data_IF_524164736063
#
_entry.id   IF_524164736063
#
_cell.length_a   1.000
_cell.length_b   1.000
_cell.length_c   1.000
_cell.angle_alpha   90.00
_cell.angle_beta   90.00
_cell.angle_gamma   90.00
#
_symmetry.space_group_name_H-M   'P 1'
#
loop_
_entity.id
_entity.type
_entity.pdbx_description
1 polymer ?
#
# COMPACT_ATOMS: atom_id res chain seq x y z
N UNK A 1 -7.80 -23.94 -32.21
CA UNK A 1 -6.65 -22.99 -31.33
C UNK A 1 -7.06 -22.45 -30.09
N UNK A 2 -6.55 -23.11 -29.03
CA UNK A 2 -6.77 -22.95 -27.60
C UNK A 2 -6.29 -21.91 -26.94
N UNK A 3 -7.30 -20.61 -27.07
CA UNK A 3 -6.53 -19.41 -26.29
C UNK A 3 -5.77 -20.52 -25.29
N UNK A 4 -4.53 -19.89 -24.63
CA UNK A 4 -3.39 -19.73 -23.52
C UNK A 4 -4.00 -19.26 -22.30
N UNK A 5 -5.61 -19.81 -21.73
CA UNK A 5 -5.78 -18.90 -20.50
C UNK A 5 -5.13 -19.42 -19.28
N UNK A 6 -3.33 -18.59 -19.21
CA UNK A 6 -2.64 -18.49 -18.41
C UNK A 6 -3.55 -16.96 -17.52
N UNK A 7 -4.38 -17.55 -17.08
CA UNK A 7 -4.64 -16.82 -15.57
C UNK A 7 -3.45 -16.84 -14.57
N UNK A 8 -3.04 -15.77 -14.61
CA UNK A 8 -1.53 -15.12 -14.47
C UNK A 8 -2.36 -15.09 -12.79
N UNK A 9 -1.73 -16.23 -11.68
CA UNK A 9 -1.83 -15.88 -10.44
C UNK A 9 -0.81 -15.20 -9.93
N UNK A 10 -1.88 -14.19 -9.37
CA UNK A 10 -0.97 -13.03 -8.71
C UNK A 10 -0.46 -13.63 -7.45
N UNK A 11 0.99 -13.93 -8.17
CA UNK A 11 1.78 -14.41 -6.79
C UNK A 11 1.79 -13.70 -5.10
N UNK A 12 0.97 -13.88 -3.89
CA UNK A 12 0.67 -13.22 -3.48
C UNK A 12 2.04 -12.59 -2.45
N UNK A 13 2.68 -13.42 -2.86
CA UNK A 13 4.03 -12.44 -2.33
C UNK A 13 4.64 -11.07 -3.09
N UNK A 14 4.39 -11.03 -4.36
CA UNK A 14 4.76 -10.17 -5.21
C UNK A 14 3.65 -8.93 -4.76
N UNK A 15 2.97 -9.16 -4.60
CA UNK A 15 1.41 -8.47 -3.82
C UNK A 15 1.82 -7.63 -2.56
N UNK A 16 2.53 -8.89 -2.10
CA UNK A 16 2.97 -8.11 -0.13
C UNK A 16 4.11 -7.38 -0.23
N UNK A 17 4.65 -7.99 -1.37
CA UNK A 17 6.13 -6.68 -1.45
C UNK A 17 5.82 -5.61 -1.81
N UNK A 18 5.03 -5.57 -2.80
CA UNK A 18 4.51 -4.32 -3.49
C UNK A 18 4.22 -3.17 -2.71
N UNK A 19 3.03 -3.84 -1.88
CA UNK A 19 1.93 -2.62 -0.75
C UNK A 19 2.68 -2.46 0.04
N UNK A 20 3.72 -3.23 0.81
CA UNK A 20 4.84 -2.83 2.24
C UNK A 20 5.64 -1.66 1.53
N UNK A 21 6.42 -2.17 -0.24
CA UNK A 21 6.99 -0.89 -0.90
C UNK A 21 6.86 0.17 -1.36
N UNK A 22 5.09 0.40 -1.32
CA UNK A 22 4.01 1.34 -1.77
C UNK A 22 4.13 1.76 -0.84
N UNK A 23 3.67 1.64 0.78
CA UNK A 23 3.30 2.21 2.09
C UNK A 23 4.73 2.94 2.17
N UNK A 24 5.73 2.31 2.35
CA UNK A 24 7.39 3.11 2.51
C UNK A 24 7.11 4.16 1.82
N UNK A 25 6.91 4.54 0.73
CA UNK A 25 7.51 5.58 -0.54
C UNK A 25 5.78 6.38 -0.55
N UNK A 26 4.82 6.26 -0.05
CA UNK A 26 3.46 7.45 0.28
C UNK A 26 3.48 7.36 1.98
N UNK A 27 3.90 7.09 2.58
CA UNK A 27 3.59 7.17 3.73
C UNK A 27 3.66 8.97 4.28
N UNK A 28 4.84 9.54 3.99
CA UNK A 28 5.36 10.49 4.53
C UNK A 28 4.36 11.43 3.53
N UNK A 29 3.98 11.15 2.00
CA UNK A 29 3.25 11.94 1.02
C UNK A 29 1.84 12.06 1.74
N UNK A 30 1.75 10.91 1.71
CA UNK A 30 0.19 11.03 2.98
C UNK A 30 -0.01 12.06 4.39
N UNK A 31 0.60 11.57 4.85
CA UNK A 31 1.14 12.54 5.97
C UNK A 31 1.22 14.31 5.68
N UNK A 32 1.91 14.40 4.97
CA UNK A 32 2.13 16.07 4.44
C UNK A 32 1.24 16.65 3.87
N UNK A 33 0.35 15.91 2.57
CA UNK A 33 -0.56 16.60 1.64
C UNK A 33 -1.56 16.86 2.41
N UNK A 34 -2.02 15.34 3.31
CA UNK A 34 -3.83 14.99 4.11
C UNK A 34 -3.63 15.91 5.09
N UNK A 35 -2.61 15.95 5.62
CA UNK A 35 -2.55 16.44 7.29
C UNK A 35 -1.79 17.85 7.32
N UNK A 36 -1.13 17.70 6.95
CA UNK A 36 -0.02 19.09 7.22
C UNK A 36 -0.70 20.35 6.08
N UNK A 37 -1.02 20.06 5.01
CA UNK A 37 -1.30 20.89 3.82
C UNK A 37 -2.68 21.46 3.85
N UNK A 38 -3.72 19.87 3.97
CA UNK A 38 -5.13 20.23 3.92
C UNK A 38 -5.83 19.99 5.30
N UNK A 39 -5.16 19.75 6.11
CA UNK A 39 -5.98 19.41 7.47
C UNK A 39 -7.06 18.43 7.98
N UNK A 40 -7.27 17.85 7.26
CA UNK A 40 -8.10 17.21 7.00
C UNK A 40 -8.21 16.09 8.27
N UNK A 41 -7.33 16.06 9.27
CA UNK A 41 -7.84 15.31 10.77
C UNK A 41 -6.57 15.61 11.48
N UNK A 42 -6.80 15.21 12.84
CA UNK A 42 -5.73 15.12 13.69
C UNK A 42 -5.34 13.54 13.87
N UNK A 43 -5.55 12.86 13.32
CA UNK A 43 -4.89 11.14 13.12
C UNK A 43 -4.94 11.19 11.29
N UNK A 44 -3.78 11.01 10.64
CA UNK A 44 -3.74 10.47 8.86
C UNK A 44 -2.70 9.58 8.42
N UNK A 45 -3.06 8.82 7.66
CA UNK A 45 -1.87 7.83 7.66
C UNK A 45 -2.48 6.71 6.67
N UNK A 46 -1.42 5.67 6.78
CA UNK A 46 -1.87 4.59 6.30
C UNK A 46 -0.75 3.26 5.89
N UNK A 47 -1.67 2.34 5.95
CA UNK A 47 -1.38 1.13 6.48
C UNK A 47 -2.17 -0.39 5.44
N UNK A 48 -1.53 -1.69 5.65
CA UNK A 48 -1.38 -2.53 5.25
C UNK A 48 -2.53 -3.45 5.82
N UNK A 49 -3.70 -4.48 5.79
CA UNK A 49 -4.51 -5.30 6.49
C UNK A 49 -5.11 -6.43 5.17
N UNK A 50 -4.79 -7.33 5.47
CA UNK A 50 -5.32 -8.79 4.86
C UNK A 50 -5.20 -8.05 2.86
N UNK A 51 -3.71 -8.25 2.56
CA UNK A 51 -3.16 -7.76 1.38
C UNK A 51 -3.96 -6.40 0.27
N UNK A 52 -4.65 -5.30 1.74
CA UNK A 52 -4.91 -4.62 1.09
C UNK A 52 -4.16 -3.01 1.53
N UNK A 53 -4.26 -2.40 0.83
CA UNK A 53 -3.55 -0.97 1.40
C UNK A 53 -4.83 0.00 1.56
N UNK A 54 -4.80 0.92 2.29
CA UNK A 54 -5.58 1.21 3.41
C UNK A 54 -5.02 2.53 3.69
N UNK A 55 -5.62 3.74 3.66
CA UNK A 55 -5.29 5.47 4.11
C UNK A 55 -6.87 5.60 5.13
N UNK A 56 -6.12 5.90 6.20
CA UNK A 56 -7.22 6.45 7.04
C UNK A 56 -6.71 8.62 7.78
N UNK A 57 -7.97 8.60 7.78
CA UNK A 57 -8.66 9.90 8.55
C UNK A 57 -9.19 9.95 9.56
N UNK A 58 -9.16 10.76 10.65
CA UNK A 58 -9.85 10.51 11.80
C UNK A 58 -9.89 12.33 11.99
N UNK A 59 -11.18 12.56 11.83
CA UNK A 59 -11.29 13.82 11.45
C UNK A 59 -12.96 14.44 12.86
N UNK A 60 -12.53 15.66 13.80
CA UNK A 60 -13.72 16.57 13.91
C UNK A 60 -14.70 17.10 12.91
N UNK A 61 -13.71 17.71 12.10
CA UNK A 61 -14.20 18.90 11.67
C UNK A 61 -14.99 18.54 10.12
N UNK A 62 -14.67 17.36 9.58
CA UNK A 62 -14.67 17.16 8.05
C UNK A 62 -16.12 16.02 8.08
N UNK A 63 -16.93 16.06 7.40
CA UNK A 63 -17.94 15.18 6.98
C UNK A 63 -17.26 14.10 6.32
N UNK A 64 -17.54 12.38 6.46
CA UNK A 64 -17.35 11.75 5.65
C UNK A 64 -17.11 11.62 3.98
N UNK A 65 -18.25 12.87 3.56
CA UNK A 65 -18.60 12.40 2.51
C UNK A 65 -17.74 13.48 1.68
N UNK A 66 -17.15 14.68 2.38
CA UNK A 66 -16.45 15.65 2.04
C UNK A 66 -14.59 14.58 2.15
N UNK A 67 -14.17 13.91 3.38
CA UNK A 67 -13.32 13.65 3.10
C UNK A 67 -12.76 12.17 2.75
N UNK A 68 -13.75 11.75 2.00
CA UNK A 68 -13.51 10.24 0.82
C UNK A 68 -13.87 11.64 -0.61
N UNK A 69 -14.09 12.26 -0.86
CA UNK A 69 -13.55 13.03 -1.96
C UNK A 69 -12.20 13.29 -2.10
N UNK A 70 -11.78 14.00 -0.81
CA UNK A 70 -10.46 14.06 -0.82
C UNK A 70 -9.28 13.23 -1.18
N UNK A 71 -9.35 12.10 -0.52
CA UNK A 71 -8.57 10.90 -0.71
C UNK A 71 -8.76 10.08 -2.06
N UNK A 72 -9.89 10.20 -2.68
CA UNK A 72 -9.98 10.07 -4.26
C UNK A 72 -8.93 11.19 -4.85
N UNK A 73 -9.33 12.12 -4.68
CA UNK A 73 -8.83 13.33 -5.04
C UNK A 73 -6.79 13.16 -4.99
N UNK A 74 -6.57 12.73 -3.89
CA UNK A 74 -5.35 12.88 -3.12
C UNK A 74 -4.43 10.80 -3.68
N UNK A 75 -5.17 10.48 -3.99
CA UNK A 75 -5.84 8.79 -4.78
C UNK A 75 -4.88 8.97 -6.30
N UNK A 76 -5.45 9.84 -6.55
CA UNK A 76 -5.44 9.72 -7.77
C UNK A 76 -3.90 10.92 -8.82
N UNK A 77 -3.09 11.06 -7.65
CA UNK A 77 -2.15 11.95 -7.41
C UNK A 77 -0.85 10.85 -7.36
N UNK A 78 -0.82 9.85 -6.82
CA UNK A 78 -0.22 9.05 -6.20
C UNK A 78 0.91 8.44 -7.64
N UNK A 79 0.33 7.76 -8.82
CA UNK A 79 0.68 7.55 -10.00
C UNK A 79 2.04 8.47 -10.88
N UNK A 80 1.53 9.97 -10.41
CA UNK A 80 2.53 11.01 -11.12
C UNK A 80 3.16 11.22 -10.08
N UNK A 81 3.26 10.89 -8.39
CA UNK A 81 4.33 10.95 -7.71
C UNK A 81 5.12 9.87 -7.79
N UNK A 82 4.57 8.65 -8.01
CA UNK A 82 5.57 7.41 -7.91
C UNK A 82 6.80 7.18 -9.00
N UNK A 83 6.12 7.85 -10.61
CA UNK A 83 6.39 7.91 -11.16
C UNK A 83 8.00 9.13 -11.20
N UNK A 84 7.32 10.23 -10.46
CA UNK A 84 8.51 11.43 -10.00
C UNK A 84 9.78 11.43 -8.81
N UNK A 85 9.74 9.99 -8.35
CA UNK A 85 10.53 9.39 -7.63
C UNK A 85 12.14 9.21 -8.22
N UNK A 86 12.77 9.73 -8.37
CA UNK A 86 14.23 9.44 -8.43
C UNK A 86 14.80 8.16 -8.17
N UNK A 87 16.11 7.79 -8.73
CA UNK A 87 16.28 6.18 -8.26
C UNK A 87 17.40 6.16 -7.45
N UNK A 88 18.24 7.22 -6.58
CA UNK A 88 18.21 6.94 -5.79
C UNK A 88 17.37 7.39 -4.46
N UNK A 89 16.24 7.97 -4.34
CA UNK A 89 14.89 7.89 -3.25
C UNK A 89 14.69 6.62 -3.27
N UNK A 90 14.58 5.94 -4.68
CA UNK A 90 13.71 4.85 -4.68
C UNK A 90 14.39 3.65 -4.52
N UNK A 91 15.60 3.50 -4.06
CA UNK A 91 16.94 2.42 -3.89
C UNK A 91 16.69 2.87 -2.17
N UNK A 92 16.45 3.85 -1.52
CA UNK A 92 16.39 4.45 -0.40
C UNK A 92 14.84 3.85 0.22
N UNK A 93 14.10 3.85 -0.29
CA UNK A 93 12.52 3.38 -0.27
C UNK A 93 13.08 1.75 -0.03
N UNK A 94 13.50 1.18 -0.99
CA UNK A 94 13.64 -0.39 -0.89
C UNK A 94 14.16 -0.96 0.18
N UNK A 95 15.57 0.28 0.59
CA UNK A 95 15.79 -0.41 1.92
C UNK A 95 15.38 -0.41 2.95
N UNK A 96 14.35 0.02 3.14
CA UNK A 96 14.06 0.12 5.00
C UNK A 96 12.56 0.02 4.64
N UNK A 97 12.24 -0.91 3.56
CA UNK A 97 10.84 -2.11 3.65
C UNK A 97 11.29 -2.99 5.04
N UNK A 98 10.40 -3.16 5.94
CA UNK A 98 10.41 -4.02 6.73
C UNK A 98 9.24 -4.90 6.57
N UNK A 99 9.50 -6.53 6.27
CA UNK A 99 8.23 -7.50 6.54
C UNK A 99 7.82 -7.67 8.05
N UNK A 100 6.87 -7.57 8.17
CA UNK A 100 6.62 -8.09 9.65
C UNK A 100 7.19 -9.80 9.52
N UNK A 101 7.88 -10.02 10.38
CA UNK A 101 8.58 -11.82 10.34
C UNK A 101 6.83 -12.35 11.14
N UNK A 102 6.85 -13.81 9.86
CA UNK A 102 5.65 -14.04 9.51
C UNK A 102 4.79 -14.71 10.65
N UNK A 103 5.95 -14.79 11.95
CA UNK A 103 4.62 -14.61 13.65
C UNK A 103 3.67 -14.23 13.52
N UNK A 104 3.18 -12.92 12.66
CA UNK A 104 2.63 -12.33 12.61
C UNK A 104 1.17 -12.33 11.74
N UNK A 105 1.35 -12.61 10.75
CA UNK A 105 0.43 -13.00 9.82
C UNK A 105 -0.69 -14.41 9.84
N UNK A 106 -1.68 -13.90 10.02
CA UNK A 106 -3.13 -14.86 10.72
C UNK A 106 -2.36 -16.62 10.48
N UNK A 107 -3.32 -17.33 11.34
CA UNK A 107 -2.80 -18.83 11.30
C UNK A 107 -3.88 -19.06 10.16
N UNK A 108 -4.64 -18.53 9.21
CA UNK A 108 -5.49 -19.30 8.35
C UNK A 108 -4.64 -19.16 7.03
N UNK A 109 -3.63 -19.18 6.58
CA UNK A 109 -2.74 -20.02 5.70
C UNK A 109 -1.66 -20.68 5.85
N UNK A 110 -1.51 -21.68 7.14
CA UNK A 110 -1.19 -23.19 7.54
C UNK A 110 -1.48 -23.86 6.29
N UNK A 111 -1.41 -24.19 5.32
CA UNK A 111 -1.05 -24.76 4.09
C UNK A 111 0.14 -25.22 5.14
N UNK A 112 0.45 -27.02 5.03
CA UNK A 112 1.64 -27.39 4.99
C UNK A 112 2.41 -28.05 3.62
N UNK A 113 3.09 -26.75 3.52
CA UNK A 113 3.90 -27.64 2.48
C UNK A 113 5.40 -26.56 2.81
N UNK A 114 6.53 -27.49 2.80
CA UNK A 114 7.96 -26.98 2.82
C UNK A 114 8.99 -25.96 2.94
N UNK A 115 9.16 -25.88 4.01
CA UNK A 115 10.97 -25.33 4.61
C UNK A 115 11.98 -24.58 3.89
N UNK A 116 10.75 -23.46 2.87
CA UNK A 116 11.66 -22.54 1.87
C UNK A 116 11.42 -20.90 2.74
N UNK A 117 12.55 -20.07 2.91
CA UNK A 117 12.72 -19.12 3.89
C UNK A 117 11.58 -17.74 3.24
N UNK A 118 10.66 -17.65 3.67
CA UNK A 118 9.36 -16.65 2.93
C UNK A 118 10.31 -15.07 3.08
N UNK A 119 11.06 -15.15 4.28
CA UNK A 119 12.09 -13.87 4.16
C UNK A 119 12.88 -13.56 2.74
N UNK A 120 13.69 -14.51 2.36
CA UNK A 120 14.54 -15.28 1.26
C UNK A 120 13.52 -14.66 -0.01
N UNK A 121 12.91 -14.80 -0.27
CA UNK A 121 11.84 -14.71 -1.22
C UNK A 121 11.13 -13.42 -1.30
N UNK A 122 10.45 -12.55 0.01
CA UNK A 122 10.10 -11.43 -0.20
C UNK A 122 11.51 -10.57 -0.27
N UNK A 123 12.47 -10.71 -0.04
CA UNK A 123 13.77 -9.89 -0.26
C UNK A 123 13.99 -9.26 -1.85
N UNK A 124 14.56 -10.75 -2.10
CA UNK A 124 14.21 -11.75 -3.77
C UNK A 124 13.97 -10.85 -4.38
N UNK A 125 12.37 -10.69 -4.38
CA UNK A 125 11.21 -9.90 -5.20
C UNK A 125 11.60 -8.07 -4.53
N UNK A 126 11.83 -7.51 -3.65
CA UNK A 126 12.30 -6.70 -3.72
C UNK A 126 13.48 -5.81 -4.32
N UNK A 127 14.60 -6.47 -4.51
CA UNK A 127 16.01 -6.12 -4.90
C UNK A 127 15.09 -6.06 -6.12
N UNK A 128 14.75 -7.00 -7.41
CA UNK A 128 14.36 -6.89 -8.41
C UNK A 128 13.17 -6.27 -8.93
N UNK A 129 12.15 -5.56 -8.11
CA UNK A 129 11.44 -4.90 -8.24
C UNK A 129 11.75 -3.57 -8.64
N UNK A 130 11.45 -2.68 -9.73
CA UNK A 130 11.73 -1.57 -10.55
C UNK A 130 10.74 -0.74 -10.51
N UNK A 131 11.14 0.62 -10.37
CA UNK A 131 10.26 1.98 -10.39
C UNK A 131 8.96 1.65 -11.00
N UNK A 132 9.23 1.19 -12.01
CA UNK A 132 7.81 0.98 -13.17
C UNK A 132 7.01 0.01 -13.49
N UNK A 133 7.59 -1.05 -12.33
CA UNK A 133 6.98 -1.60 -11.86
C UNK A 133 5.86 -1.54 -10.78
N UNK A 134 6.65 -0.63 -10.00
CA UNK A 134 5.56 -0.13 -8.96
C UNK A 134 4.37 0.53 -9.20
N UNK A 135 4.85 1.20 -10.16
CA UNK A 135 3.78 2.19 -11.18
C UNK A 135 2.35 1.52 -11.85
N UNK A 136 3.46 0.27 -12.32
CA UNK A 136 2.25 -0.66 -13.12
C UNK A 136 1.72 -1.69 -12.34
N UNK A 137 1.89 -1.75 -11.33
CA UNK A 137 1.07 -2.55 -10.20
C UNK A 137 0.31 -2.05 -9.57
N UNK A 138 0.29 -0.71 -9.07
CA UNK A 138 -0.70 0.51 -8.47
C UNK A 138 -1.67 0.63 -9.27
N UNK A 139 -1.79 0.93 -10.75
CA UNK A 139 -2.54 0.95 -12.00
C UNK A 139 -3.77 -0.64 -11.32
N UNK A 140 -2.95 -1.37 -11.88
CA UNK A 140 -3.48 -2.68 -11.71
C UNK A 140 -4.39 -2.72 -10.48
N UNK A 141 -3.95 -2.77 -9.53
CA UNK A 141 -4.11 -2.55 -7.87
C UNK A 141 -5.67 -1.80 -7.58
N UNK A 142 -5.26 -0.62 -8.17
CA UNK A 142 -6.49 0.17 -7.97
C UNK A 142 -7.48 -0.18 -9.29
N UNK A 143 -7.42 -0.96 -10.00
CA UNK A 143 -8.31 -0.60 -11.41
C UNK A 143 -8.93 -2.34 -10.70
N UNK A 144 -8.37 -3.25 -9.86
CA UNK A 144 -8.88 -5.06 -9.87
C UNK A 144 -9.20 -4.78 -8.65
N UNK A 145 -8.81 -4.04 -7.54
CA UNK A 145 -9.25 -4.65 -5.95
C UNK A 145 -9.84 -3.12 -5.17
N UNK A 146 -11.05 -3.36 -4.57
CA UNK A 146 -11.68 -2.32 -3.60
C UNK A 146 -10.94 -1.70 -3.45
N UNK A 147 -10.92 -0.08 -3.47
CA UNK A 147 -9.75 0.56 -2.25
C UNK A 147 -10.73 0.84 -1.30
N UNK A 148 -10.35 0.76 -0.40
CA UNK A 148 -11.45 0.38 1.53
C UNK A 148 -10.61 1.94 2.12
N UNK A 149 -11.72 2.61 2.06
CA UNK A 149 -11.42 3.60 2.69
C UNK A 149 -11.92 4.04 4.28
N UNK A 150 -10.69 4.01 5.04
CA UNK A 150 -11.55 4.11 6.45
C UNK A 150 -11.43 5.09 7.10
N UNK A 151 -12.51 5.67 7.20
CA UNK A 151 -12.79 7.07 7.71
C UNK A 151 -13.49 7.07 9.83
N UNK A 152 -12.81 7.75 10.23
CA UNK A 152 -13.19 6.96 11.66
C UNK A 152 -13.48 8.27 12.20
N UNK A 153 -14.53 8.90 12.36
CA UNK A 153 -15.12 9.75 13.43
C UNK A 153 -14.72 10.12 14.65
N UNK A 154 -13.71 9.98 15.12
CA UNK A 154 -13.45 10.65 16.72
C UNK A 154 -13.27 12.06 17.49
N UNK A 155 -14.66 11.58 18.12
CA UNK A 155 -14.48 13.40 19.24
C UNK A 155 -13.07 12.75 20.07
N UNK A 156 -12.54 13.89 19.86
CA UNK A 156 -11.83 13.33 21.31
C UNK A 156 -12.35 13.19 22.54
N UNK A 157 -11.94 11.92 22.99
CA UNK A 157 -11.95 11.71 25.01
C UNK A 157 -11.58 12.72 25.57
N UNK A 158 -11.72 13.75 25.77
CA UNK A 158 -11.44 15.29 27.01
C UNK A 158 -11.07 13.93 28.57
#
# INVERSE_FOLDING_TARGET
MVCDEKSEVYNAENVTVFLHLLKVMVTEKVFFDLRLTQGLGYRVGCDIYNLGFYIYVVSPDHKPKDLLIKLYDFVATIPVYLAGVDDQTFKSFRSVVNFPDESGLSYDLVDDDSGINGDNVAGLILERMEKDDVVHLYDRFFVKMPFIVEICIGRTFD
#
